data_IF_416769746892
#
_entry.id   IF_416769746892
#
_cell.length_a   1.000
_cell.length_b   1.000
_cell.length_c   1.000
_cell.angle_alpha   90.00
_cell.angle_beta   90.00
_cell.angle_gamma   90.00
#
_symmetry.space_group_name_H-M   'P 1'
#
loop_
_entity.id
_entity.type
_entity.pdbx_description
1 polymer ?
#
# COMPACT_ATOMS: atom_id res chain seq x y z
N UNK A 1 35.32 49.09 -2.33
CA UNK A 1 35.28 47.73 -1.44
C UNK A 1 34.18 47.43 -0.21
N UNK A 2 34.42 48.51 0.83
CA UNK A 2 33.42 47.71 1.80
C UNK A 2 31.99 47.83 1.46
N UNK A 3 31.21 48.59 0.50
CA UNK A 3 29.94 48.21 -0.11
C UNK A 3 29.89 46.63 -0.84
N UNK A 4 30.54 46.45 -2.16
CA UNK A 4 30.56 45.08 -2.53
C UNK A 4 30.40 43.98 -1.41
N UNK A 5 31.58 44.14 -0.07
CA UNK A 5 31.28 43.27 0.77
C UNK A 5 30.18 43.16 1.49
N UNK A 6 29.30 43.90 1.80
CA UNK A 6 28.14 44.25 2.42
C UNK A 6 27.22 43.86 1.91
N UNK A 7 27.04 44.42 0.33
CA UNK A 7 26.54 43.33 -0.60
C UNK A 7 26.40 41.45 -0.81
N UNK A 8 27.43 41.34 -1.19
CA UNK A 8 28.27 39.85 -0.84
C UNK A 8 27.69 39.19 0.45
N UNK A 9 27.87 39.97 1.84
CA UNK A 9 27.19 39.22 2.56
C UNK A 9 25.70 38.94 2.46
N UNK A 10 24.95 40.03 2.32
CA UNK A 10 23.86 40.16 2.49
C UNK A 10 23.15 38.95 1.16
N UNK A 11 23.55 39.04 0.37
CA UNK A 11 23.12 38.15 -0.72
C UNK A 11 24.08 36.79 -0.60
N UNK A 12 24.54 36.21 0.32
CA UNK A 12 25.07 34.94 1.01
C UNK A 12 23.87 34.36 2.16
N UNK A 13 23.76 35.51 3.00
CA UNK A 13 22.88 35.18 4.05
C UNK A 13 21.25 35.48 3.66
N UNK A 14 20.60 35.51 2.67
CA UNK A 14 19.60 35.19 1.75
C UNK A 14 19.80 33.64 1.32
N UNK A 15 20.32 33.44 0.83
CA UNK A 15 20.81 32.13 -0.15
C UNK A 15 20.81 31.21 1.10
N UNK A 16 21.60 31.18 2.16
CA UNK A 16 21.64 30.37 3.66
C UNK A 16 20.04 30.42 4.15
N UNK A 17 19.25 31.27 4.15
CA UNK A 17 17.88 31.57 4.39
C UNK A 17 16.91 30.50 3.52
N UNK A 18 17.20 30.74 2.41
CA UNK A 18 16.18 30.23 1.36
C UNK A 18 16.38 28.53 1.58
N UNK A 19 17.67 28.53 1.39
CA UNK A 19 18.01 26.66 1.55
C UNK A 19 17.46 26.25 3.29
N UNK A 20 17.73 26.65 4.47
CA UNK A 20 17.04 26.20 5.50
C UNK A 20 15.56 26.50 5.52
N UNK A 21 14.91 27.25 5.11
CA UNK A 21 13.52 27.40 5.19
C UNK A 21 13.00 26.16 3.86
N UNK A 22 13.42 25.68 3.08
CA UNK A 22 13.60 24.29 2.29
C UNK A 22 13.26 23.23 3.02
N UNK A 23 14.70 23.32 3.92
CA UNK A 23 14.71 21.62 4.55
C UNK A 23 13.43 21.23 5.78
N UNK A 24 12.72 22.60 6.32
CA UNK A 24 11.46 22.54 7.24
C UNK A 24 10.37 22.48 6.49
N UNK A 25 9.60 22.35 4.99
CA UNK A 25 8.79 22.34 4.38
C UNK A 25 8.63 20.54 4.13
N UNK A 26 7.80 20.28 5.78
CA UNK A 26 6.87 19.04 5.28
C UNK A 26 6.06 19.15 3.82
N UNK A 27 5.81 17.73 3.27
CA UNK A 27 5.08 18.29 2.40
C UNK A 27 3.35 18.69 2.84
N UNK A 28 2.37 19.26 2.31
CA UNK A 28 1.45 19.28 2.92
C UNK A 28 0.55 17.67 2.46
N UNK A 29 0.01 17.68 3.81
CA UNK A 29 -0.56 16.56 4.28
C UNK A 29 -1.74 16.83 3.29
N UNK A 30 -2.14 16.15 2.05
CA UNK A 30 -3.23 16.26 1.19
C UNK A 30 -4.49 16.22 1.50
N UNK A 31 -5.46 16.82 2.45
CA UNK A 31 -6.55 15.97 3.06
C UNK A 31 -7.60 15.52 1.67
N UNK A 32 -7.55 14.36 1.78
CA UNK A 32 -8.09 13.26 0.61
C UNK A 32 -9.80 13.25 1.11
N UNK A 33 -10.40 13.57 -0.21
CA UNK A 33 -11.86 13.91 0.30
C UNK A 33 -12.26 12.06 0.03
N UNK A 34 -11.51 11.32 0.71
CA UNK A 34 -11.96 9.66 0.27
C UNK A 34 -11.48 9.04 2.00
N UNK A 35 -11.70 7.96 1.66
CA UNK A 35 -11.57 7.15 2.83
C UNK A 35 -10.34 5.62 2.63
N UNK A 36 -9.49 5.46 3.73
CA UNK A 36 -8.39 4.61 3.16
C UNK A 36 -8.85 3.50 4.26
N UNK A 37 -8.74 2.22 3.39
CA UNK A 37 -9.67 1.13 3.67
C UNK A 37 -8.71 -0.22 3.54
N UNK A 38 -8.65 -1.16 3.33
CA UNK A 38 -8.60 -2.63 2.76
C UNK A 38 -9.46 -3.38 1.91
N UNK A 39 -9.66 -3.06 0.81
CA UNK A 39 -10.79 -4.04 0.37
C UNK A 39 -9.97 -5.75 0.30
N UNK A 40 -11.15 -6.49 0.38
CA UNK A 40 -11.41 -8.01 0.78
C UNK A 40 -11.03 -8.58 -0.43
N UNK A 41 -10.53 -9.75 -0.91
CA UNK A 41 -10.88 -10.80 -1.91
C UNK A 41 -10.02 -11.73 -1.55
N UNK A 42 -10.95 -12.64 -2.20
CA UNK A 42 -10.61 -14.45 -1.91
C UNK A 42 -10.62 -15.02 -3.51
N UNK A 43 -9.84 -16.19 -3.51
CA UNK A 43 -9.67 -17.16 -4.69
C UNK A 43 -9.91 -18.26 -3.89
N UNK A 44 -11.25 -19.09 -4.40
CA UNK A 44 -10.94 -20.57 -4.29
C UNK A 44 -10.08 -21.28 -4.83
N UNK A 45 -9.18 -22.53 -4.42
CA UNK A 45 -8.21 -23.52 -5.09
C UNK A 45 -8.68 -23.77 -6.67
N UNK A 46 -7.30 -23.44 -7.09
CA UNK A 46 -6.96 -22.94 -8.40
C UNK A 46 -8.12 -22.08 -8.84
N UNK A 47 -7.84 -21.19 -8.80
CA UNK A 47 -8.62 -19.68 -9.47
C UNK A 47 -7.84 -19.29 -9.35
N UNK A 48 -7.55 -18.74 -10.86
CA UNK A 48 -6.51 -17.51 -11.53
C UNK A 48 -7.39 -15.70 -11.58
N UNK A 49 -8.43 -15.86 -10.36
CA UNK A 49 -8.39 -14.34 -10.22
C UNK A 49 -9.06 -13.95 -9.21
N UNK A 50 -9.42 -13.13 -8.59
CA UNK A 50 -9.96 -12.44 -7.35
C UNK A 50 -11.38 -11.99 -8.04
N UNK A 51 -12.08 -12.42 -6.89
CA UNK A 51 -13.18 -12.13 -6.28
C UNK A 51 -13.42 -11.26 -5.10
N UNK A 52 -14.04 -10.31 -5.37
CA UNK A 52 -14.53 -9.02 -4.35
C UNK A 52 -15.01 -9.96 -2.93
N UNK A 53 -14.35 -10.17 -2.07
CA UNK A 53 -15.24 -10.65 -0.70
C UNK A 53 -16.92 -9.87 -0.51
N UNK A 54 -17.90 -10.77 -0.51
CA UNK A 54 -18.92 -9.84 0.06
C UNK A 54 -18.91 -10.02 1.65
N UNK A 55 -18.33 -10.73 2.27
CA UNK A 55 -18.15 -11.00 3.39
C UNK A 55 -16.98 -10.49 4.34
N UNK A 56 -16.66 -10.14 5.39
CA UNK A 56 -15.29 -9.57 6.37
C UNK A 56 -14.45 -11.30 6.77
N UNK A 57 -13.25 -11.24 7.20
CA UNK A 57 -12.38 -12.30 6.97
C UNK A 57 -12.41 -13.33 7.84
N UNK A 58 -13.88 -13.22 8.58
CA UNK A 58 -14.56 -14.39 9.38
C UNK A 58 -14.70 -15.48 8.83
N UNK A 59 -14.97 -15.36 7.03
CA UNK A 59 -15.44 -16.53 6.67
C UNK A 59 -14.14 -17.86 6.31
N UNK A 60 -15.06 -19.13 6.04
CA UNK A 60 -14.52 -20.62 6.65
C UNK A 60 -13.51 -20.75 5.59
N UNK A 61 -12.28 -20.78 5.25
CA UNK A 61 -11.60 -20.83 3.68
C UNK A 61 -11.27 -22.64 4.15
N UNK A 62 -10.67 -23.03 2.79
CA UNK A 62 -10.38 -24.41 2.18
C UNK A 62 -9.07 -24.29 2.26
N UNK A 63 -8.00 -25.71 2.06
CA UNK A 63 -6.91 -25.80 1.69
C UNK A 63 -7.09 -25.16 0.13
N UNK A 64 -6.17 -24.81 -0.01
CA UNK A 64 -5.38 -24.18 -1.52
C UNK A 64 -5.89 -22.94 -1.77
N UNK A 65 -7.06 -22.38 -1.25
CA UNK A 65 -7.54 -20.64 -1.48
C UNK A 65 -6.65 -20.25 -1.26
N UNK A 66 -6.44 -18.98 -1.32
CA UNK A 66 -6.21 -17.56 -1.61
C UNK A 66 -6.94 -16.33 -0.60
N UNK A 67 -6.33 -15.75 0.22
CA UNK A 67 -7.07 -14.40 0.10
C UNK A 67 -5.85 -13.51 -0.11
N UNK A 68 -6.79 -12.24 -0.27
CA UNK A 68 -6.09 -10.84 -0.91
C UNK A 68 -6.53 -9.58 -0.10
N UNK A 69 -5.67 -8.87 0.29
CA UNK A 69 -5.94 -7.62 0.68
C UNK A 69 -5.19 -6.47 0.05
N UNK A 70 -5.96 -5.23 -0.29
CA UNK A 70 -5.21 -4.51 -0.68
C UNK A 70 -5.58 -3.15 -0.15
N UNK A 71 -4.40 -2.57 0.07
CA UNK A 71 -4.80 -0.79 0.98
C UNK A 71 -5.15 0.18 -0.41
N UNK A 72 -5.91 0.62 -0.25
CA UNK A 72 -6.97 1.96 -1.11
C UNK A 72 -6.89 3.37 -0.13
N UNK A 73 -6.78 3.88 -0.92
CA UNK A 73 -7.34 5.66 -0.83
C UNK A 73 -8.26 5.93 -1.60
N UNK A 74 -9.68 6.06 -1.44
CA UNK A 74 -11.05 5.79 -2.23
C UNK A 74 -12.25 6.68 -1.60
N UNK A 75 -12.59 7.24 -2.54
CA UNK A 75 -14.38 7.99 -1.92
C UNK A 75 -15.36 7.05 -2.83
N UNK A 76 -15.30 6.51 -3.77
CA UNK A 76 -15.94 5.62 -4.85
C UNK A 76 -15.69 4.44 -5.04
N UNK A 77 -14.57 3.65 -4.70
CA UNK A 77 -14.07 2.71 -5.24
C UNK A 77 -14.86 1.68 -4.39
N UNK A 78 -15.80 1.02 -4.64
CA UNK A 78 -16.41 -0.15 -3.90
C UNK A 78 -16.77 -1.24 -4.99
N UNK A 79 -16.59 -2.54 -5.52
CA UNK A 79 -15.39 -2.87 -4.60
C UNK A 79 -13.83 -2.37 -4.86
N UNK A 80 -13.03 -2.36 -4.07
CA UNK A 80 -11.39 -1.63 -4.66
C UNK A 80 -11.13 -2.37 -5.76
N UNK A 81 -10.02 -1.82 -6.29
CA UNK A 81 -9.06 -2.85 -7.29
C UNK A 81 -8.47 -4.11 -6.55
N UNK A 82 -8.48 -4.85 -6.90
CA UNK A 82 -7.77 -5.74 -7.01
C UNK A 82 -6.50 -5.94 -6.72
N UNK A 83 -5.93 -7.14 -5.72
CA UNK A 83 -4.31 -6.95 -5.45
C UNK A 83 -3.70 -7.31 -6.33
N UNK A 84 -2.29 -6.70 -7.03
CA UNK A 84 -1.39 -6.31 -8.47
C UNK A 84 -0.64 -7.92 -8.03
N UNK A 85 -0.82 -8.91 -7.65
CA UNK A 85 -0.18 -9.96 -7.52
C UNK A 85 -1.52 -10.93 -7.78
N UNK A 86 -1.21 -12.14 -8.41
CA UNK A 86 -1.98 -13.19 -8.55
C UNK A 86 -2.22 -13.73 -7.44
N UNK A 87 -3.79 -14.81 -7.83
CA UNK A 87 -4.10 -15.52 -6.46
C UNK A 87 -3.20 -16.93 -6.37
N UNK A 88 -1.95 -17.12 -6.91
CA UNK A 88 -1.16 -18.36 -7.11
C UNK A 88 -0.86 -19.34 -5.80
N UNK A 89 -1.63 -19.72 -5.36
CA UNK A 89 -1.16 -20.64 -4.50
C UNK A 89 -0.24 -21.29 -4.36
N UNK A 90 0.35 -21.67 -5.46
CA UNK A 90 1.10 -22.85 -5.46
C UNK A 90 2.67 -22.24 -5.53
N UNK A 91 2.68 -21.21 -6.11
CA UNK A 91 4.03 -20.05 -5.69
C UNK A 91 4.19 -19.55 -3.95
N UNK A 92 3.20 -19.23 -3.53
CA UNK A 92 2.66 -19.19 -2.02
C UNK A 92 3.00 -20.03 -1.20
N UNK A 93 2.36 -20.92 -1.19
CA UNK A 93 2.63 -22.20 -0.54
C UNK A 93 3.02 -23.75 -1.44
N UNK A 94 3.69 -23.94 -1.78
CA UNK A 94 4.08 -24.84 -2.76
C UNK A 94 4.61 -25.59 -1.88
N UNK A 95 6.14 -25.26 -1.35
CA UNK A 95 7.15 -25.69 0.00
C UNK A 95 6.68 -26.15 1.01
N UNK A 96 4.84 -25.27 1.59
CA UNK A 96 4.27 -25.86 2.51
C UNK A 96 3.52 -27.32 2.52
N UNK A 97 4.30 -27.99 3.74
CA UNK A 97 3.71 -29.34 4.07
C UNK A 97 2.25 -29.63 4.53
N UNK A 98 1.80 -30.15 4.20
CA UNK A 98 0.28 -30.54 4.79
C UNK A 98 0.44 -30.82 5.81
N UNK A 99 -0.23 -30.48 6.99
CA UNK A 99 -0.48 -31.17 8.40
C UNK A 99 -2.03 -31.27 8.66
N UNK A 100 -2.12 -32.72 9.62
CA UNK A 100 -3.15 -33.03 9.82
C UNK A 100 -4.06 -32.33 10.56
N UNK A 101 -5.38 -32.08 10.34
CA UNK A 101 -6.27 -30.92 10.88
C UNK A 101 -6.34 -29.71 10.51
N UNK A 102 -5.13 -29.23 9.79
CA UNK A 102 -4.89 -28.14 9.21
C UNK A 102 -5.36 -28.15 7.95
N UNK A 103 -5.52 -26.29 7.45
CA UNK A 103 -5.51 -26.09 6.30
C UNK A 103 -4.54 -24.97 5.73
N UNK A 104 -3.85 -25.16 4.13
CA UNK A 104 -3.18 -24.11 4.32
C UNK A 104 -3.76 -23.29 3.00
N UNK A 105 -3.35 -21.63 3.46
CA UNK A 105 -4.17 -20.66 3.11
C UNK A 105 -3.13 -19.58 2.18
N UNK A 106 -2.81 -19.31 0.98
CA UNK A 106 -2.21 -18.13 0.49
C UNK A 106 -2.74 -16.78 0.54
N UNK A 107 -1.74 -15.80 1.07
CA UNK A 107 -2.01 -14.72 1.69
C UNK A 107 -1.12 -13.54 0.77
N UNK A 108 -1.94 -12.69 0.30
CA UNK A 108 -1.55 -11.26 -0.19
C UNK A 108 -2.00 -10.35 0.43
N UNK A 109 -0.77 -9.30 0.72
CA UNK A 109 -0.71 -8.42 1.35
C UNK A 109 -0.28 -7.07 0.12
N UNK A 110 -1.25 -6.51 -0.43
CA UNK A 110 -0.65 -5.63 -1.58
C UNK A 110 -1.05 -4.07 -0.59
N UNK A 111 -0.06 -3.08 -0.29
CA UNK A 111 -0.28 -1.98 0.03
C UNK A 111 -0.63 -0.71 -0.74
N UNK A 112 -1.01 -0.93 -1.74
CA UNK A 112 -1.79 -0.23 -2.86
C UNK A 112 -0.56 0.35 -3.40
N UNK A 113 -0.97 1.51 -4.58
CA UNK A 113 0.02 2.63 -5.30
C UNK A 113 -0.24 3.59 -6.01
#
# INVERSE_FOLDING_TARGET
MKVNRLISLFSLSLLISSLFTSLFIAPAARAETGYRYWGYFQAASGATSWTAAMTGPSTKLKDGDVEGWTFTASSNDIPATAPMMDPDFASLCGDVSQVAGKIRVGLVVDFGG
#
